data_IF_637176567890
#
_entry.id   IF_637176567890
#
_cell.length_a   1.000
_cell.length_b   1.000
_cell.length_c   1.000
_cell.angle_alpha   90.00
_cell.angle_beta   90.00
_cell.angle_gamma   90.00
#
_symmetry.space_group_name_H-M   'P 1'
#
loop_
_entity.id
_entity.type
_entity.pdbx_description
1 polymer ?
#
# COMPACT_ATOMS: atom_id res chain seq x y z
N UNK A 1 -19.07 -17.86 2.51
CA UNK A 1 -18.59 -16.20 1.52
C UNK A 1 -17.99 -16.44 0.35
N UNK A 2 -18.34 -16.32 -0.58
CA UNK A 2 -18.13 -16.52 -2.31
C UNK A 2 -17.08 -15.43 -2.54
N UNK A 3 -15.88 -15.85 -3.40
CA UNK A 3 -15.00 -14.72 -3.52
C UNK A 3 -15.92 -13.56 -4.53
N UNK A 4 -16.72 -13.98 -5.70
CA UNK A 4 -17.76 -12.54 -5.92
C UNK A 4 -18.54 -12.31 -5.15
N UNK A 5 -18.43 -12.35 -3.77
CA UNK A 5 -19.23 -11.88 -2.72
C UNK A 5 -18.26 -10.53 -1.92
N UNK A 6 -17.17 -11.02 -2.02
CA UNK A 6 -16.52 -9.85 -1.23
C UNK A 6 -16.36 -8.19 -2.59
N UNK A 7 -16.77 -7.37 -1.72
CA UNK A 7 -16.65 -5.76 -2.06
C UNK A 7 -15.20 -5.23 -2.52
N UNK A 8 -15.49 -4.93 -4.13
CA UNK A 8 -13.97 -4.14 -4.14
C UNK A 8 -14.33 -2.64 -4.33
N UNK A 9 -12.84 -2.23 -3.75
CA UNK A 9 -12.84 -0.87 -4.01
C UNK A 9 -11.76 -0.55 -4.37
N UNK A 10 -11.92 0.85 -5.52
CA UNK A 10 -10.70 0.99 -6.11
C UNK A 10 -9.90 2.22 -5.10
N UNK A 11 -8.63 1.57 -5.27
CA UNK A 11 -7.00 1.91 -4.35
C UNK A 11 -6.97 3.50 -4.90
N UNK A 12 -7.56 4.40 -3.72
CA UNK A 12 -7.17 5.69 -4.32
C UNK A 12 -5.35 6.02 -4.02
N UNK A 13 -5.20 5.72 -5.00
CA UNK A 13 -3.56 5.68 -5.65
C UNK A 13 -2.65 7.10 -4.77
N UNK A 14 -3.14 8.39 -5.55
CA UNK A 14 -3.29 10.04 -5.11
C UNK A 14 -2.72 9.96 -3.29
N UNK A 15 -4.12 9.56 -2.73
CA UNK A 15 -4.06 9.47 -1.59
C UNK A 15 -3.22 8.54 -0.52
N UNK A 16 -3.11 7.19 -1.06
CA UNK A 16 -1.98 6.22 -0.77
C UNK A 16 -0.59 6.93 -0.32
N UNK A 17 -0.24 7.40 -1.86
CA UNK A 17 1.04 8.16 -2.41
C UNK A 17 1.47 9.33 -1.02
N UNK A 18 0.36 10.08 -0.70
CA UNK A 18 0.43 11.05 -0.17
C UNK A 18 0.75 10.67 0.85
N UNK A 19 -0.20 9.99 1.83
CA UNK A 19 -0.06 8.90 2.92
C UNK A 19 1.53 8.66 3.48
N UNK A 20 1.91 8.05 2.58
CA UNK A 20 3.09 7.22 2.43
C UNK A 20 3.95 8.61 2.74
N UNK A 21 4.08 9.33 2.20
CA UNK A 21 5.19 10.38 2.26
C UNK A 21 5.14 10.98 3.67
N UNK A 22 3.52 11.30 4.11
CA UNK A 22 3.23 11.95 5.39
C UNK A 22 3.92 11.12 6.69
N UNK A 23 4.27 9.40 6.39
CA UNK A 23 4.06 8.96 7.47
C UNK A 23 6.11 8.93 7.25
N UNK A 24 6.60 9.09 6.15
CA UNK A 24 7.86 8.86 6.08
C UNK A 24 8.85 10.38 7.10
N UNK A 25 7.93 11.27 6.64
CA UNK A 25 8.45 12.74 7.31
C UNK A 25 8.01 12.46 8.87
N UNK A 26 6.93 11.83 9.25
CA UNK A 26 6.85 11.20 10.39
C UNK A 26 8.15 10.55 11.18
N UNK A 27 8.12 9.21 10.32
CA UNK A 27 9.23 9.07 10.87
C UNK A 27 10.47 9.14 10.84
N UNK A 28 10.98 10.39 10.09
CA UNK A 28 12.42 11.07 9.64
C UNK A 28 12.73 12.00 11.34
N UNK A 29 11.37 12.40 11.50
CA UNK A 29 11.40 13.59 12.29
C UNK A 29 10.58 12.64 14.12
N UNK A 30 11.25 11.55 14.17
CA UNK A 30 10.45 10.60 15.09
C UNK A 30 11.69 10.53 16.01
N UNK A 31 11.55 10.83 17.50
CA UNK A 31 12.50 10.66 18.87
C UNK A 31 12.25 9.71 19.45
N UNK A 32 12.35 8.88 19.09
CA UNK A 32 12.58 7.54 19.85
C UNK A 32 11.93 6.30 18.46
N UNK A 33 12.78 5.11 19.34
CA UNK A 33 11.88 3.79 18.30
C UNK A 33 11.31 3.39 18.34
N UNK A 34 10.16 3.48 19.15
CA UNK A 34 8.82 3.11 19.55
C UNK A 34 7.86 3.87 18.87
N UNK A 35 8.32 5.05 18.80
CA UNK A 35 7.42 6.16 17.69
C UNK A 35 7.97 4.96 16.09
N UNK A 36 8.43 4.99 15.94
CA UNK A 36 9.01 4.24 14.72
C UNK A 36 8.51 3.38 14.58
N UNK A 37 8.41 2.49 15.03
CA UNK A 37 7.95 0.87 15.04
C UNK A 37 6.25 1.48 14.66
N UNK A 38 5.61 2.10 15.83
CA UNK A 38 4.19 2.64 15.42
C UNK A 38 3.66 3.23 14.32
N UNK A 39 4.86 3.80 13.43
CA UNK A 39 4.91 4.22 11.78
C UNK A 39 5.11 2.86 10.86
N UNK A 40 5.76 1.93 11.13
CA UNK A 40 5.76 1.08 10.62
C UNK A 40 4.41 0.36 10.68
N UNK A 41 4.01 -0.21 11.09
CA UNK A 41 2.72 -0.39 11.72
C UNK A 41 1.43 -0.09 10.83
N UNK A 42 1.39 1.75 11.03
CA UNK A 42 0.58 2.19 10.34
C UNK A 42 0.40 1.93 8.44
N UNK A 43 2.11 1.65 8.29
CA UNK A 43 2.46 1.41 6.70
C UNK A 43 2.10 0.47 6.88
N UNK A 44 2.41 -0.71 7.01
CA UNK A 44 1.79 -2.07 7.04
C UNK A 44 0.49 -2.42 6.71
N UNK A 45 0.05 -1.71 7.67
CA UNK A 45 -2.22 -1.52 8.11
C UNK A 45 -2.14 -1.32 6.55
N UNK A 46 -1.38 -0.48 5.63
CA UNK A 46 -1.78 0.39 4.52
C UNK A 46 -1.69 -0.81 3.44
N UNK A 47 -0.57 -1.07 3.51
CA UNK A 47 -0.14 -2.57 2.64
C UNK A 47 -0.97 -3.80 2.49
N UNK A 48 -1.53 -3.82 3.37
CA UNK A 48 -1.95 -5.20 3.58
C UNK A 48 -3.51 -4.77 3.09
N UNK A 49 -4.36 -3.62 3.79
CA UNK A 49 -6.15 -3.56 3.01
C UNK A 49 -5.13 -3.08 1.69
N UNK A 50 -4.68 -2.21 0.57
CA UNK A 50 -4.44 -2.37 -0.71
C UNK A 50 -4.03 -3.55 -1.57
N UNK A 51 -3.05 -4.65 -0.70
CA UNK A 51 -2.74 -5.84 -0.94
C UNK A 51 -4.13 -6.79 -1.41
N UNK A 52 -5.01 -6.49 -0.56
CA UNK A 52 -6.59 -7.21 -0.01
C UNK A 52 -7.51 -6.74 -1.32
N UNK A 53 -7.28 -5.40 -1.53
CA UNK A 53 -8.29 -4.48 -2.40
C UNK A 53 -7.96 -5.55 -4.60
N UNK A 54 -6.51 -5.56 -4.15
CA UNK A 54 -5.71 -5.60 -5.40
C UNK A 54 -6.08 -6.78 -5.88
N UNK A 55 -6.16 -7.72 -4.79
CA UNK A 55 -6.28 -9.59 -5.27
C UNK A 55 -7.81 -9.85 -5.19
N UNK A 56 -8.71 -9.06 -4.44
CA UNK A 56 -10.19 -8.76 -4.43
C UNK A 56 -10.46 -8.66 -6.51
N UNK A 57 -10.05 -7.65 -6.94
CA UNK A 57 -10.48 -7.46 -8.11
C UNK A 57 -9.27 -8.54 -8.89
N UNK A 58 -7.66 -9.04 -8.81
CA UNK A 58 -7.74 -10.12 -9.77
C UNK A 58 -8.48 -11.48 -9.78
N UNK A 59 -9.04 -11.38 -8.41
CA UNK A 59 -9.85 -13.13 -8.55
C UNK A 59 -11.21 -12.66 -9.28
N UNK A 60 -11.89 -11.21 -9.40
CA UNK A 60 -13.34 -11.19 -9.80
C UNK A 60 -12.80 -11.20 -11.17
N UNK A 61 -11.97 -10.45 -11.52
CA UNK A 61 -11.30 -10.63 -13.20
C UNK A 61 -11.23 -11.95 -13.64
N UNK A 62 -10.21 -12.86 -13.05
CA UNK A 62 -10.71 -14.19 -13.51
C UNK A 62 -11.83 -15.13 -13.50
N UNK A 63 -12.52 -14.91 -12.61
CA UNK A 63 -13.91 -15.60 -12.41
C UNK A 63 -14.54 -14.96 -14.14
N UNK A 64 -14.74 -13.69 -14.69
CA UNK A 64 -15.14 -13.00 -15.23
C UNK A 64 -13.96 -12.15 -16.39
N UNK A 65 -13.64 -12.88 -17.09
CA UNK A 65 -12.89 -12.25 -18.31
C UNK A 65 -13.54 -10.64 -19.10
N UNK A 66 -14.65 -11.22 -19.12
CA UNK A 66 -15.32 -10.61 -20.15
C UNK A 66 -15.92 -8.86 -19.27
N UNK A 67 -15.91 -9.16 -17.89
CA UNK A 67 -15.92 -7.76 -17.39
C UNK A 67 -15.21 -6.64 -17.51
N UNK A 68 -15.73 -5.66 -18.44
CA UNK A 68 -14.67 -4.30 -18.81
C UNK A 68 -14.29 -3.63 -17.56
N UNK A 69 -14.97 -3.36 -16.43
CA UNK A 69 -14.63 -2.67 -15.55
C UNK A 69 -13.40 -3.60 -14.61
N UNK A 70 -13.33 -4.89 -14.50
CA UNK A 70 -12.59 -5.31 -13.60
C UNK A 70 -11.26 -5.76 -14.65
N UNK A 71 -11.71 -5.66 -15.83
CA UNK A 71 -9.82 -5.69 -16.51
C UNK A 71 -9.70 -4.36 -17.19
N UNK A 72 -10.18 -3.20 -16.80
CA UNK A 72 -9.74 -1.56 -16.64
C UNK A 72 -8.88 -1.32 -15.08
N UNK A 73 -9.96 -2.04 -14.34
CA UNK A 73 -9.13 -2.14 -12.93
C UNK A 73 -7.81 -2.75 -12.96
N UNK A 74 -7.88 -4.07 -13.17
CA UNK A 74 -6.52 -4.79 -13.52
C UNK A 74 -5.85 -4.00 -13.76
N UNK A 75 -5.91 -3.22 -14.81
CA UNK A 75 -4.66 -2.77 -15.73
C UNK A 75 -4.31 -1.36 -15.18
N UNK A 76 -5.22 -0.86 -14.41
CA UNK A 76 -5.38 0.44 -13.38
C UNK A 76 -4.20 0.25 -12.33
N UNK A 77 -4.68 -0.88 -11.96
CA UNK A 77 -3.73 -1.61 -10.45
C UNK A 77 -2.54 -1.56 -10.91
N UNK A 78 -1.67 -2.39 -12.05
CA UNK A 78 -0.42 -2.79 -12.52
C UNK A 78 -0.12 -1.64 -13.07
N UNK A 79 -0.52 -0.14 -13.37
CA UNK A 79 0.06 1.02 -13.91
C UNK A 79 0.33 1.78 -12.94
N UNK A 80 -0.46 1.36 -11.54
CA UNK A 80 -0.29 2.47 -9.99
C UNK A 80 1.25 1.46 -9.31
N UNK A 81 0.94 0.65 -9.81
CA UNK A 81 1.63 -0.10 -8.52
C UNK A 81 3.75 0.30 -8.51
N UNK A 82 3.88 0.30 -9.60
CA UNK A 82 5.57 0.84 -9.84
C UNK A 82 5.38 2.33 -9.20
N UNK A 83 4.81 2.99 -9.56
CA UNK A 83 4.63 4.42 -8.63
C UNK A 83 4.59 4.77 -7.22
N UNK A 84 3.57 3.86 -6.67
CA UNK A 84 3.87 3.71 -4.84
C UNK A 84 4.76 2.85 -4.54
N UNK A 85 5.57 1.81 -5.45
CA UNK A 85 6.83 1.48 -5.10
C UNK A 85 7.81 2.18 -4.87
N UNK A 86 7.79 3.34 -5.76
CA UNK A 86 8.44 4.71 -5.34
C UNK A 86 8.68 5.16 -4.38
N UNK A 87 7.16 5.49 -3.92
CA UNK A 87 6.88 6.02 -2.03
C UNK A 87 7.51 5.13 -1.17
N UNK A 88 7.39 3.87 -1.55
CA UNK A 88 7.60 2.64 -0.51
C UNK A 88 9.30 3.00 -0.14
N UNK A 89 9.88 2.90 -1.37
CA UNK A 89 11.88 2.98 -2.00
C UNK A 89 12.07 4.32 -0.93
N UNK A 90 11.54 5.30 -1.04
CA UNK A 90 11.80 6.57 -0.01
C UNK A 90 11.37 6.22 1.16
N UNK A 91 10.36 5.94 1.65
CA UNK A 91 10.28 5.33 3.06
C UNK A 91 10.85 4.46 3.60
N UNK A 92 11.93 2.90 2.59
CA UNK A 92 12.84 2.00 2.85
C UNK A 92 14.08 3.30 3.64
N UNK A 93 14.64 3.98 2.44
CA UNK A 93 15.70 4.98 2.69
C UNK A 93 16.10 5.65 3.94
N UNK A 94 15.05 6.05 4.22
CA UNK A 94 14.63 6.92 5.56
C UNK A 94 14.61 5.70 6.69
N UNK A 95 14.46 4.57 7.09
CA UNK A 95 14.11 3.15 7.32
C UNK A 95 15.83 3.14 8.11
N UNK A 96 16.76 2.72 6.59
CA UNK A 96 17.78 2.13 6.57
C UNK A 96 18.82 3.30 7.40
N UNK A 97 18.55 4.89 7.16
CA UNK A 97 19.11 5.95 7.69
C UNK A 97 19.38 5.74 9.20
N UNK A 98 17.98 5.40 9.65
CA UNK A 98 17.19 5.74 11.33
C UNK A 98 18.54 5.37 12.10
N UNK A 99 18.92 6.26 13.15
CA UNK A 99 18.88 5.88 14.46
C UNK A 99 18.82 4.97 15.11
N UNK A 100 17.55 4.26 15.43
CA UNK A 100 17.19 3.39 16.24
C UNK A 100 17.10 2.37 15.32
N UNK A 101 17.74 2.16 14.02
CA UNK A 101 17.61 0.74 13.07
C UNK A 101 17.77 -0.83 13.42
N UNK A 102 18.68 -0.74 14.66
CA UNK A 102 18.99 -1.96 15.68
C UNK A 102 17.67 -2.62 16.14
N UNK A 103 17.03 -1.41 16.83
CA UNK A 103 15.68 -1.42 17.64
C UNK A 103 14.20 -2.08 16.62
N UNK A 104 15.00 -1.67 15.47
CA UNK A 104 13.07 -1.93 14.68
C UNK A 104 13.58 -3.22 14.03
#
# INVERSE_FOLDING_TARGET
MKFSEFPYERPDYPKLMETISQLTERFEKAASASEQIEIIKELEQLRIELTTNVQICTIRYTVDTRDPFYSQEEEYNEQMAPVLDEKRQEFNKALVASPFRKEL
#
